data_IF_332675326594
#
_entry.id   IF_332675326594
#
_cell.length_a   1.000
_cell.length_b   1.000
_cell.length_c   1.000
_cell.angle_alpha   90.00
_cell.angle_beta   90.00
_cell.angle_gamma   90.00
#
_symmetry.space_group_name_H-M   'P 1'
#
loop_
_entity.id
_entity.type
_entity.pdbx_description
1 polymer ?
#
# COMPACT_ATOMS: atom_id res chain seq x y z
N UNK A 1 11.35 46.35 -69.96
CA UNK A 1 12.00 46.09 -69.03
C UNK A 1 12.97 45.09 -68.07
N UNK A 2 14.13 44.88 -68.98
CA UNK A 2 15.31 45.49 -68.47
C UNK A 2 15.54 44.94 -66.77
N UNK A 3 16.39 43.99 -66.41
CA UNK A 3 17.49 44.05 -66.13
C UNK A 3 18.14 42.54 -65.68
N UNK A 4 19.79 42.65 -66.40
CA UNK A 4 20.62 41.90 -65.81
C UNK A 4 21.11 42.02 -64.60
N UNK A 5 21.71 41.22 -64.03
CA UNK A 5 22.97 41.68 -62.96
C UNK A 5 23.69 40.49 -62.76
N UNK A 6 24.79 39.97 -62.39
CA UNK A 6 25.52 38.68 -61.74
C UNK A 6 25.93 38.63 -60.78
N UNK A 7 26.20 37.25 -60.41
CA UNK A 7 27.36 36.56 -59.42
C UNK A 7 27.65 37.53 -58.16
N UNK A 8 27.84 36.21 -56.96
CA UNK A 8 29.22 36.05 -56.61
C UNK A 8 29.00 34.99 -55.35
N UNK A 9 30.06 34.06 -55.92
CA UNK A 9 30.61 32.54 -54.80
C UNK A 9 30.86 32.95 -53.63
N UNK A 10 30.38 32.40 -52.46
CA UNK A 10 31.08 32.31 -51.65
C UNK A 10 30.70 31.01 -51.25
N UNK A 11 32.03 30.33 -50.97
CA UNK A 11 32.60 28.97 -51.08
C UNK A 11 32.73 28.86 -49.42
N UNK A 12 31.54 28.13 -48.48
CA UNK A 12 32.65 27.64 -47.38
C UNK A 12 31.87 26.26 -46.97
N UNK A 13 33.25 24.85 -47.29
CA UNK A 13 32.91 23.92 -46.86
C UNK A 13 32.61 23.38 -45.58
N UNK A 14 31.28 22.46 -44.99
CA UNK A 14 31.23 22.31 -43.69
C UNK A 14 30.54 20.87 -44.52
N UNK A 15 31.85 19.90 -44.02
CA UNK A 15 31.05 18.29 -44.03
C UNK A 15 29.72 17.89 -44.13
N UNK A 16 29.47 16.94 -45.20
CA UNK A 16 28.05 16.48 -45.26
C UNK A 16 28.54 14.80 -43.89
N UNK A 17 28.34 15.13 -43.08
CA UNK A 17 27.82 14.09 -42.11
C UNK A 17 26.44 13.37 -42.27
N UNK A 18 26.86 12.29 -42.88
CA UNK A 18 25.56 11.44 -42.71
C UNK A 18 25.15 10.98 -41.27
N UNK A 19 23.70 11.90 -40.67
CA UNK A 19 22.88 11.48 -40.01
C UNK A 19 23.00 10.20 -40.15
N UNK A 20 23.09 9.05 -39.67
CA UNK A 20 22.63 7.47 -40.34
C UNK A 20 21.57 7.73 -38.49
N UNK A 21 20.17 7.83 -38.79
CA UNK A 21 19.12 7.24 -38.17
C UNK A 21 19.62 6.34 -37.34
N UNK A 22 19.99 6.46 -36.07
CA UNK A 22 20.40 5.54 -35.02
C UNK A 22 18.45 4.92 -34.58
N UNK A 23 17.78 4.25 -35.54
CA UNK A 23 17.04 3.21 -35.25
C UNK A 23 17.68 2.52 -34.51
N UNK A 24 17.56 2.43 -33.66
CA UNK A 24 17.67 1.37 -31.93
C UNK A 24 16.64 0.19 -32.13
N UNK A 25 16.42 -0.49 -33.24
CA UNK A 25 15.64 -1.82 -32.93
C UNK A 25 16.36 -2.61 -31.79
N UNK A 26 15.91 -2.18 -30.74
CA UNK A 26 15.73 -2.68 -29.76
C UNK A 26 15.64 -4.51 -30.08
N UNK A 27 16.90 -5.23 -31.02
CA UNK A 27 17.24 -6.52 -30.36
C UNK A 27 16.04 -7.49 -29.29
N UNK A 28 14.85 -7.32 -29.02
CA UNK A 28 14.29 -8.57 -28.38
C UNK A 28 14.93 -9.58 -28.11
N UNK A 29 16.24 -9.99 -27.77
CA UNK A 29 16.26 -10.86 -27.26
C UNK A 29 15.88 -11.32 -25.92
N UNK A 30 15.16 -12.63 -26.39
CA UNK A 30 14.38 -13.34 -25.74
C UNK A 30 15.23 -13.85 -25.38
N UNK A 31 16.15 -14.57 -23.49
CA UNK A 31 17.06 -14.84 -23.19
C UNK A 31 16.65 -16.26 -23.32
N UNK A 32 17.60 -16.90 -23.92
CA UNK A 32 17.11 -18.94 -23.85
C UNK A 32 16.24 -18.88 -25.57
N UNK A 33 16.32 -18.22 -26.43
CA UNK A 33 15.82 -18.36 -27.93
C UNK A 33 16.59 -18.09 -28.53
N UNK A 34 17.39 -19.33 -28.11
CA UNK A 34 18.67 -20.01 -29.15
C UNK A 34 18.79 -19.43 -30.79
N UNK A 35 17.48 -19.64 -31.51
CA UNK A 35 16.95 -19.83 -32.88
C UNK A 35 15.91 -18.28 -33.30
N UNK A 36 15.80 -17.62 -32.31
CA UNK A 36 15.16 -16.54 -32.85
C UNK A 36 13.97 -16.98 -33.42
N UNK A 37 12.76 -17.75 -32.97
CA UNK A 37 11.52 -17.56 -33.47
C UNK A 37 10.94 -17.59 -32.72
N UNK A 38 11.41 -16.72 -31.31
CA UNK A 38 10.19 -16.11 -30.47
C UNK A 38 9.91 -17.07 -29.75
N UNK A 39 10.52 -18.19 -29.56
CA UNK A 39 9.91 -18.95 -28.30
C UNK A 39 10.82 -19.97 -27.59
N UNK A 40 10.64 -20.08 -26.42
CA UNK A 40 12.01 -21.02 -25.50
C UNK A 40 11.47 -22.08 -25.21
N UNK A 41 11.82 -23.03 -25.83
CA UNK A 41 11.57 -24.70 -25.83
C UNK A 41 12.67 -25.43 -26.22
N UNK A 42 12.18 -27.13 -26.25
CA UNK A 42 13.10 -27.53 -26.03
C UNK A 42 14.23 -27.73 -27.57
N UNK A 43 13.55 -27.23 -28.61
CA UNK A 43 14.09 -27.30 -29.77
C UNK A 43 15.63 -25.88 -29.38
N UNK A 44 15.65 -24.92 -28.33
CA UNK A 44 16.51 -24.62 -27.95
C UNK A 44 17.80 -25.00 -27.53
N UNK A 45 17.48 -25.69 -26.59
CA UNK A 45 18.29 -26.84 -26.07
C UNK A 45 18.73 -27.81 -26.69
N UNK A 46 18.39 -28.23 -27.60
CA UNK A 46 18.69 -29.20 -28.74
C UNK A 46 19.88 -28.11 -29.51
N UNK A 47 19.90 -27.13 -29.75
CA UNK A 47 20.78 -26.32 -30.74
C UNK A 47 22.05 -26.06 -30.29
N UNK A 48 21.50 -25.56 -28.85
CA UNK A 48 22.63 -24.78 -27.60
C UNK A 48 23.47 -26.41 -27.30
N UNK A 49 23.06 -27.76 -26.90
CA UNK A 49 23.88 -28.71 -27.19
C UNK A 49 24.68 -29.06 -27.84
N UNK A 50 23.98 -28.57 -29.64
CA UNK A 50 24.83 -28.95 -30.61
C UNK A 50 26.09 -27.80 -30.73
N UNK A 51 26.05 -26.45 -30.49
CA UNK A 51 27.13 -25.80 -30.49
C UNK A 51 27.70 -26.44 -29.32
N UNK A 52 27.58 -26.91 -28.30
CA UNK A 52 28.71 -27.45 -27.39
C UNK A 52 29.51 -28.92 -27.63
N UNK A 53 29.05 -29.54 -28.37
CA UNK A 53 29.61 -30.94 -29.42
C UNK A 53 29.94 -30.33 -30.72
N UNK A 54 29.87 -29.13 -31.14
CA UNK A 54 30.77 -28.84 -32.52
C UNK A 54 31.22 -27.85 -32.18
N UNK A 55 31.49 -27.29 -31.01
CA UNK A 55 32.47 -26.38 -30.55
C UNK A 55 31.95 -24.95 -31.89
N UNK A 56 30.76 -24.61 -31.87
CA UNK A 56 30.67 -23.89 -32.57
C UNK A 56 30.10 -22.76 -31.45
N UNK A 57 30.04 -21.65 -32.69
CA UNK A 57 29.81 -20.31 -31.73
C UNK A 57 28.50 -19.40 -32.28
N UNK A 58 27.81 -19.34 -31.30
CA UNK A 58 26.43 -18.23 -31.24
C UNK A 58 26.41 -17.36 -29.93
N UNK A 59 26.38 -15.70 -30.30
CA UNK A 59 26.13 -15.15 -29.47
C UNK A 59 24.73 -15.17 -28.35
N UNK A 60 23.80 -15.57 -28.87
CA UNK A 60 22.67 -15.88 -27.89
C UNK A 60 23.00 -17.48 -27.41
N UNK A 61 23.58 -18.56 -27.64
CA UNK A 61 24.21 -19.71 -26.78
C UNK A 61 24.97 -19.21 -25.53
N UNK A 62 25.59 -18.16 -25.62
CA UNK A 62 26.12 -17.95 -23.77
C UNK A 62 25.01 -17.07 -23.41
N UNK A 63 24.06 -17.86 -22.69
CA UNK A 63 23.46 -17.32 -21.27
C UNK A 63 23.99 -16.33 -20.23
N UNK A 64 25.03 -17.28 -19.37
CA UNK A 64 25.20 -16.28 -18.45
C UNK A 64 26.45 -15.18 -19.03
N UNK A 65 26.67 -14.72 -20.21
CA UNK A 65 27.80 -14.24 -20.57
C UNK A 65 28.98 -13.95 -20.05
N UNK A 66 29.47 -15.62 -19.86
CA UNK A 66 31.13 -15.60 -19.29
C UNK A 66 31.76 -16.18 -20.37
N UNK A 67 31.55 -16.17 -21.48
CA UNK A 67 32.03 -16.29 -22.50
C UNK A 67 32.37 -17.83 -23.21
N UNK A 68 32.27 -18.53 -22.37
CA UNK A 68 31.67 -20.04 -22.79
C UNK A 68 30.31 -20.74 -23.04
N UNK A 69 30.32 -20.76 -24.04
CA UNK A 69 29.18 -22.00 -24.05
C UNK A 69 29.53 -23.63 -23.58
N UNK A 70 28.50 -23.34 -22.75
CA UNK A 70 28.74 -24.98 -21.55
C UNK A 70 27.70 -25.23 -21.03
N UNK A 71 27.48 -26.91 -20.44
CA UNK A 71 26.67 -27.70 -19.99
C UNK A 71 25.90 -26.19 -18.94
N UNK A 72 26.09 -25.17 -18.08
CA UNK A 72 25.83 -23.94 -17.45
C UNK A 72 24.89 -23.58 -18.55
N UNK A 73 25.34 -22.82 -19.38
CA UNK A 73 23.92 -22.29 -20.31
C UNK A 73 22.82 -23.29 -20.48
N UNK A 74 23.27 -24.45 -20.77
CA UNK A 74 21.66 -25.82 -20.86
C UNK A 74 21.09 -25.32 -19.66
N UNK A 75 21.51 -25.51 -18.43
CA UNK A 75 20.43 -25.49 -17.10
C UNK A 75 19.63 -23.98 -17.06
N UNK A 76 20.51 -22.78 -17.81
CA UNK A 76 19.77 -21.64 -18.07
C UNK A 76 18.80 -22.05 -18.76
N UNK A 77 18.78 -22.43 -19.73
CA UNK A 77 17.69 -22.36 -21.01
C UNK A 77 16.50 -23.52 -20.29
N UNK A 78 16.67 -24.73 -19.55
CA UNK A 78 16.26 -25.65 -18.70
C UNK A 78 15.31 -24.68 -18.03
N UNK A 79 16.05 -24.23 -17.32
CA UNK A 79 15.38 -23.19 -15.95
C UNK A 79 14.15 -22.25 -16.89
N UNK A 80 14.97 -21.37 -17.91
CA UNK A 80 13.89 -20.95 -18.37
C UNK A 80 12.79 -21.20 -18.91
N UNK A 81 12.64 -22.91 -19.49
CA UNK A 81 11.37 -23.27 -20.16
C UNK A 81 10.51 -24.27 -19.09
N UNK A 82 11.05 -24.42 -18.01
CA UNK A 82 10.87 -24.85 -16.77
C UNK A 82 9.66 -23.43 -15.73
N UNK A 83 10.64 -22.54 -15.66
CA UNK A 83 9.98 -21.50 -14.55
C UNK A 83 10.00 -19.71 -15.29
N UNK A 84 9.84 -19.65 -16.41
CA UNK A 84 10.37 -18.78 -17.21
C UNK A 84 11.81 -18.03 -17.27
N UNK A 85 12.22 -16.97 -17.83
CA UNK A 85 12.79 -16.13 -18.43
C UNK A 85 12.98 -15.59 -16.73
N UNK A 86 14.53 -15.54 -16.37
CA UNK A 86 14.81 -14.59 -14.97
C UNK A 86 14.22 -13.02 -15.56
N UNK A 87 13.08 -12.99 -14.82
CA UNK A 87 12.86 -11.61 -15.05
C UNK A 87 13.74 -10.75 -14.13
N UNK A 88 14.29 -9.77 -14.53
CA UNK A 88 15.43 -8.86 -13.73
C UNK A 88 14.84 -8.91 -12.05
N UNK A 89 15.24 -9.34 -11.41
CA UNK A 89 14.34 -9.67 -9.75
C UNK A 89 14.54 -8.33 -9.74
N UNK A 90 12.91 -8.38 -8.99
CA UNK A 90 12.78 -7.07 -7.69
C UNK A 90 13.99 -6.97 -7.20
N UNK A 91 13.98 -5.73 -6.73
CA UNK A 91 14.48 -5.69 -5.44
C UNK A 91 14.09 -6.25 -4.25
N UNK A 92 15.18 -7.21 -3.98
CA UNK A 92 14.33 -7.84 -2.33
C UNK A 92 15.03 -7.26 -1.06
N UNK A 93 15.91 -6.27 -0.95
CA UNK A 93 16.69 -5.63 0.14
C UNK A 93 16.69 -4.28 -0.20
N UNK A 94 17.36 -3.35 1.24
CA UNK A 94 17.88 -2.26 0.95
C UNK A 94 16.95 -1.39 0.39
N UNK A 95 16.10 -1.22 0.69
CA UNK A 95 14.33 -0.57 0.37
C UNK A 95 14.82 1.05 0.47
N UNK A 96 14.33 2.12 0.17
CA UNK A 96 14.40 3.33 0.42
C UNK A 96 13.08 4.01 -0.22
N UNK A 97 12.13 5.41 0.42
CA UNK A 97 11.30 5.63 0.32
C UNK A 97 11.53 7.22 -0.30
N UNK A 98 12.86 7.60 0.26
CA UNK A 98 13.24 8.97 0.18
C UNK A 98 12.81 9.84 -0.63
N UNK A 99 12.30 11.21 -0.67
CA UNK A 99 11.98 11.64 -1.59
C UNK A 99 10.54 11.43 -2.10
N UNK A 100 10.09 10.23 -2.01
CA UNK A 100 8.16 10.32 -2.41
C UNK A 100 7.51 10.58 -1.84
N UNK A 101 6.88 11.67 -1.93
CA UNK A 101 5.70 11.95 -1.09
C UNK A 101 5.68 13.19 -0.16
N UNK A 102 7.32 13.21 -0.10
CA UNK A 102 7.35 14.06 1.15
C UNK A 102 7.86 15.37 1.41
N UNK A 103 7.20 16.04 0.42
CA UNK A 103 6.88 17.66 0.20
C UNK A 103 5.35 17.91 0.16
N UNK A 104 3.97 17.41 0.92
CA UNK A 104 2.62 17.64 0.73
C UNK A 104 2.90 18.78 2.08
N UNK A 105 1.63 19.63 1.60
CA UNK A 105 1.53 20.65 2.80
C UNK A 105 0.05 21.06 2.14
N UNK A 106 -0.93 20.28 2.87
CA UNK A 106 -2.63 20.79 2.16
C UNK A 106 -3.43 21.19 3.34
N UNK A 107 -4.27 21.81 2.67
CA UNK A 107 -4.98 22.86 3.49
C UNK A 107 -6.58 23.19 2.53
N UNK A 108 -7.43 22.08 2.89
CA UNK A 108 -8.63 21.59 2.10
C UNK A 108 -9.79 21.91 2.59
N UNK A 109 -10.85 22.67 2.18
CA UNK A 109 -11.72 22.93 3.24
C UNK A 109 -13.07 22.02 2.57
N UNK A 110 -13.27 21.43 3.47
CA UNK A 110 -14.21 19.68 3.14
C UNK A 110 -15.70 20.24 3.46
N UNK A 111 -16.76 20.72 2.70
CA UNK A 111 -17.87 21.15 2.80
C UNK A 111 -18.96 19.77 2.49
N UNK A 112 -18.60 18.89 3.24
CA UNK A 112 -19.36 17.75 3.68
C UNK A 112 -20.37 18.45 4.77
N UNK A 113 -21.76 17.49 4.97
CA UNK A 113 -22.51 17.67 6.00
C UNK A 113 -22.11 17.49 7.28
N UNK A 114 -21.59 16.25 7.31
CA UNK A 114 -20.84 15.82 8.76
C UNK A 114 -19.57 16.28 8.67
N UNK A 115 -19.07 17.33 8.28
CA UNK A 115 -17.16 17.68 8.65
C UNK A 115 -17.37 19.26 8.56
N UNK A 116 -17.66 19.78 7.62
CA UNK A 116 -17.88 21.62 7.55
C UNK A 116 -16.74 21.75 8.29
N UNK A 117 -15.67 21.46 7.95
CA UNK A 117 -13.99 21.96 8.79
C UNK A 117 -12.53 21.84 7.59
N UNK A 118 -11.73 21.82 7.49
CA UNK A 118 -10.37 22.14 7.32
C UNK A 118 -10.22 20.37 7.54
N UNK A 119 -9.62 19.52 5.98
CA UNK A 119 -8.71 18.73 6.14
C UNK A 119 -7.02 19.28 6.05
N UNK A 120 -6.54 18.90 7.05
CA UNK A 120 -5.07 19.37 7.32
C UNK A 120 -3.77 18.18 7.55
N UNK A 121 -2.66 18.07 6.20
CA UNK A 121 -2.15 17.48 6.13
C UNK A 121 -1.15 17.54 5.54
N UNK A 122 0.15 17.28 5.94
CA UNK A 122 1.66 17.56 5.68
C UNK A 122 2.04 15.80 5.88
N UNK A 123 3.11 15.72 4.62
CA UNK A 123 4.49 14.76 4.65
C UNK A 123 5.27 15.79 4.19
N UNK A 124 6.24 15.52 5.12
CA UNK A 124 8.08 15.65 5.50
C UNK A 124 8.97 14.88 5.40
N UNK A 125 10.18 15.13 5.59
CA UNK A 125 10.97 14.42 6.12
C UNK A 125 12.66 14.75 6.53
N UNK A 126 12.82 14.15 7.37
CA UNK A 126 14.19 14.48 8.04
C UNK A 126 15.51 13.41 6.92
N UNK A 127 16.57 12.97 7.37
CA UNK A 127 17.79 12.37 7.05
C UNK A 127 17.13 11.13 6.83
N UNK A 128 16.30 10.26 7.68
CA UNK A 128 15.86 8.89 8.95
C UNK A 128 14.27 8.75 8.62
N UNK A 129 13.46 9.84 8.49
CA UNK A 129 11.63 9.28 9.00
C UNK A 129 11.05 10.08 8.21
N UNK A 130 10.32 9.44 7.26
CA UNK A 130 8.99 10.14 6.84
C UNK A 130 8.15 10.83 8.13
N UNK A 131 7.96 12.36 7.79
CA UNK A 131 7.28 12.67 8.86
C UNK A 131 5.43 13.01 8.54
N UNK A 132 4.38 12.50 9.49
CA UNK A 132 3.06 12.57 8.93
C UNK A 132 2.59 13.50 9.91
N UNK A 133 2.10 15.11 9.67
CA UNK A 133 1.00 16.02 10.39
C UNK A 133 -0.08 16.30 10.06
N UNK A 134 -1.33 16.05 10.60
CA UNK A 134 -2.34 16.16 10.19
C UNK A 134 -3.43 16.18 11.24
N UNK A 135 -4.74 16.27 10.53
CA UNK A 135 -5.79 16.75 11.65
C UNK A 135 -7.09 15.35 11.15
N UNK A 136 -6.80 14.16 10.47
CA UNK A 136 -7.93 13.07 10.20
C UNK A 136 -9.18 13.36 9.56
N UNK A 137 -9.11 14.62 9.41
CA UNK A 137 -10.53 14.57 8.91
C UNK A 137 -10.31 14.66 6.75
N UNK A 138 -10.99 13.83 6.94
CA UNK A 138 -10.99 13.51 5.17
C UNK A 138 -11.04 14.70 4.51
N UNK A 139 -10.52 14.82 3.48
CA UNK A 139 -10.83 15.88 2.10
C UNK A 139 -11.27 15.45 0.78
N UNK A 140 -12.70 14.53 1.08
CA UNK A 140 -13.79 14.00 0.10
C UNK A 140 -15.00 13.78 0.52
N UNK A 141 -15.93 13.77 0.15
CA UNK A 141 -17.24 13.35 0.33
C UNK A 141 -17.64 12.29 1.74
N UNK A 142 -18.38 12.01 2.83
CA UNK A 142 -18.09 10.99 3.54
C UNK A 142 -19.99 11.16 3.81
N UNK A 143 -20.10 9.67 4.60
CA UNK A 143 -21.75 9.38 5.44
C UNK A 143 -21.91 10.55 5.78
N UNK A 144 -23.10 10.33 5.81
CA UNK A 144 -23.89 11.27 6.97
C UNK A 144 -23.66 10.80 8.44
N UNK A 145 -22.93 11.28 9.76
CA UNK A 145 -22.33 11.48 10.46
C UNK A 145 -22.81 12.64 11.40
N UNK A 146 -23.39 12.45 12.96
CA UNK A 146 -23.59 10.97 13.07
C UNK A 146 -25.21 10.48 12.78
N UNK A 147 -25.88 8.98 12.84
CA UNK A 147 -26.82 8.58 12.60
C UNK A 147 -26.91 7.42 13.32
N UNK A 148 -28.07 6.87 12.62
CA UNK A 148 -28.24 5.66 13.75
C UNK A 148 -27.92 4.50 14.04
N UNK A 149 -27.11 4.26 12.47
CA UNK A 149 -26.09 2.93 12.55
C UNK A 149 -24.57 3.81 13.47
N UNK A 150 -24.48 4.98 12.90
CA UNK A 150 -22.99 5.53 13.78
C UNK A 150 -23.16 6.81 14.38
N UNK A 151 -23.54 6.13 15.57
CA UNK A 151 -23.74 8.01 16.63
C UNK A 151 -22.74 8.92 16.82
N UNK A 152 -21.77 8.28 16.23
CA UNK A 152 -20.12 9.48 16.41
C UNK A 152 -20.01 10.60 15.47
N UNK A 153 -19.87 11.80 15.80
CA UNK A 153 -19.53 12.92 14.62
C UNK A 153 -17.78 12.92 14.59
N UNK A 154 -17.80 13.21 13.32
CA UNK A 154 -16.39 13.74 12.88
C UNK A 154 -15.99 14.76 13.52
N UNK A 155 -14.93 14.63 14.26
CA UNK A 155 -13.89 15.64 15.19
C UNK A 155 -12.18 15.58 14.69
N UNK A 156 -11.70 16.70 14.37
CA UNK A 156 -10.01 16.66 14.57
C UNK A 156 -9.62 15.94 15.43
N UNK A 157 -8.51 15.39 15.14
CA UNK A 157 -7.61 14.13 15.90
C UNK A 157 -6.26 15.04 15.69
N UNK A 158 -5.41 14.77 16.91
CA UNK A 158 -4.06 15.27 16.61
C UNK A 158 -3.20 14.26 16.28
N UNK A 159 -2.83 13.69 14.62
CA UNK A 159 -1.94 13.12 14.13
C UNK A 159 -0.46 13.70 13.68
N UNK A 160 0.42 12.54 14.07
CA UNK A 160 2.05 13.24 14.45
C UNK A 160 2.64 11.99 14.47
N UNK A 161 3.28 10.94 13.49
CA UNK A 161 3.63 9.82 13.26
C UNK A 161 5.25 10.47 12.37
N UNK A 162 6.34 9.58 12.88
CA UNK A 162 7.16 9.38 11.71
C UNK A 162 7.43 7.67 11.67
N UNK A 163 7.81 7.52 10.82
CA UNK A 163 7.77 6.54 9.44
C UNK A 163 9.44 6.53 8.95
N UNK A 164 10.34 5.05 8.72
CA UNK A 164 11.46 4.46 8.55
C UNK A 164 11.13 5.29 7.09
N UNK A 165 12.23 6.11 6.45
CA UNK A 165 12.77 6.14 4.78
C UNK A 165 13.21 4.84 4.55
N UNK A 166 13.95 4.04 5.37
CA UNK A 166 14.28 2.78 4.63
C UNK A 166 13.81 1.62 5.37
N UNK A 167 12.42 1.32 5.06
CA UNK A 167 12.01 0.05 5.37
C UNK A 167 12.45 -0.78 5.50
N UNK A 168 13.03 -2.17 6.50
CA UNK A 168 13.24 -3.48 5.67
C UNK A 168 12.35 -4.67 5.99
N UNK A 169 12.57 -5.78 5.51
CA UNK A 169 11.33 -6.90 5.94
C UNK A 169 11.93 -7.83 7.28
N UNK A 170 11.69 -7.65 8.26
CA UNK A 170 12.44 -7.95 9.31
C UNK A 170 11.04 -9.25 9.81
N UNK A 171 10.21 -9.40 9.11
CA UNK A 171 9.47 -10.44 9.43
C UNK A 171 8.52 -11.55 7.93
N UNK A 172 9.05 -12.41 7.32
CA UNK A 172 8.81 -13.03 6.04
C UNK A 172 7.36 -13.09 6.19
N UNK A 173 6.56 -13.66 7.35
CA UNK A 173 4.95 -13.56 7.88
C UNK A 173 4.31 -12.73 8.14
N UNK A 174 4.72 -11.61 8.32
CA UNK A 174 4.71 -10.02 9.33
C UNK A 174 4.17 -10.28 10.77
N UNK A 175 4.16 -9.46 10.97
CA UNK A 175 3.31 -9.62 12.71
C UNK A 175 1.70 -8.81 12.60
N UNK A 176 1.28 -9.12 13.30
CA UNK A 176 -0.23 -8.73 13.58
C UNK A 176 -0.12 -7.31 14.08
N UNK A 177 -1.05 -6.31 13.64
CA UNK A 177 -1.02 -4.88 14.17
C UNK A 177 -2.54 -4.76 13.78
N UNK A 178 -3.11 -4.19 14.63
CA UNK A 178 -4.46 -2.89 14.64
C UNK A 178 -5.06 -3.02 15.82
N UNK A 179 -5.97 -2.17 16.17
CA UNK A 179 -7.25 -2.06 16.79
C UNK A 179 -5.73 -1.47 18.33
N UNK A 180 -6.05 -2.19 19.73
CA UNK A 180 -5.19 -2.09 20.80
C UNK A 180 -3.52 -2.03 20.24
N UNK A 181 -3.49 -2.88 19.40
CA UNK A 181 -2.02 -3.15 18.74
C UNK A 181 -1.20 -1.92 18.24
N UNK A 182 -2.07 -0.95 17.91
CA UNK A 182 -1.42 0.39 16.97
C UNK A 182 -2.17 0.72 15.55
N UNK A 183 -1.80 1.51 15.15
CA UNK A 183 -2.86 2.16 13.73
C UNK A 183 -1.48 1.09 12.53
N UNK A 184 -2.18 0.49 11.97
CA UNK A 184 -1.48 -0.13 11.04
C UNK A 184 -0.68 0.65 9.10
N UNK A 185 -1.45 1.74 9.39
CA UNK A 185 -1.37 2.84 8.23
C UNK A 185 -2.04 4.15 8.62
N UNK A 186 -1.37 4.95 7.59
CA UNK A 186 -2.09 6.25 7.62
C UNK A 186 -2.26 6.36 6.12
N UNK A 187 -3.71 6.71 4.97
CA UNK A 187 -3.63 7.75 4.14
C UNK A 187 -3.15 8.82 3.86
N UNK A 188 -2.94 9.14 2.72
CA UNK A 188 -2.20 10.64 2.31
C UNK A 188 -2.66 11.58 3.18
N UNK A 189 -4.28 12.10 3.19
CA UNK A 189 -4.86 12.61 3.82
C UNK A 189 -5.14 12.91 5.40
N UNK A 190 -3.82 12.27 5.94
CA UNK A 190 -4.16 11.75 7.43
C UNK A 190 -4.94 10.96 8.08
N UNK A 191 -5.88 10.33 7.14
CA UNK A 191 -7.11 9.79 7.65
C UNK A 191 -6.32 8.05 7.79
N UNK A 192 -6.46 7.10 9.43
CA UNK A 192 -5.88 6.18 9.49
C UNK A 192 -6.92 4.73 8.94
N UNK A 193 -6.13 3.72 8.46
CA UNK A 193 -6.63 2.76 8.07
C UNK A 193 -6.93 1.93 9.50
N UNK A 194 -7.94 1.10 10.05
CA UNK A 194 -8.09 0.37 10.78
C UNK A 194 -9.00 -1.16 10.18
N UNK A 195 -8.57 -2.08 9.81
CA UNK A 195 -9.49 -2.70 8.88
C UNK A 195 -9.89 -3.73 9.54
N UNK A 196 -9.27 -4.21 11.25
CA UNK A 196 -9.76 -4.41 12.24
C UNK A 196 -11.21 -4.55 13.02
N UNK A 197 -12.23 -5.39 13.64
CA UNK A 197 -12.88 -4.45 14.34
C UNK A 197 -12.52 -5.31 16.06
N UNK A 198 -13.40 -4.34 16.55
CA UNK A 198 -13.15 -4.64 18.15
C UNK A 198 -14.72 -5.78 18.48
N UNK A 199 -15.26 -6.46 17.37
CA UNK A 199 -16.87 -6.90 17.41
C UNK A 199 -16.55 -8.39 17.68
N UNK A 200 -17.16 -8.79 18.46
CA UNK A 200 -16.82 -10.62 18.94
C UNK A 200 -17.98 -11.28 19.26
N UNK A 201 -17.74 -12.39 19.02
CA UNK A 201 -18.74 -13.64 19.15
C UNK A 201 -18.44 -14.65 20.02
N UNK A 202 -19.06 -15.00 21.05
CA UNK A 202 -19.06 -16.57 21.62
C UNK A 202 -19.70 -17.30 20.68
N UNK A 203 -19.30 -18.78 20.66
CA UNK A 203 -19.76 -20.12 20.02
C UNK A 203 -21.48 -20.34 20.35
N UNK A 204 -22.28 -19.83 20.74
CA UNK A 204 -23.78 -19.15 21.17
C UNK A 204 -24.33 -18.25 20.46
N UNK A 205 -23.45 -17.86 19.88
CA UNK A 205 -23.91 -16.72 18.78
C UNK A 205 -24.13 -15.19 20.18
N UNK A 206 -24.03 -15.05 21.11
CA UNK A 206 -24.01 -14.06 21.80
C UNK A 206 -22.64 -13.20 21.43
N UNK A 207 -23.24 -11.80 20.88
CA UNK A 207 -22.12 -11.29 19.63
C UNK A 207 -22.16 -9.51 20.18
N UNK A 208 -21.08 -8.80 20.24
CA UNK A 208 -21.11 -7.45 20.38
C UNK A 208 -20.16 -6.96 19.15
N UNK A 209 -20.65 -5.82 18.79
CA UNK A 209 -20.31 -4.99 17.62
C UNK A 209 -19.38 -3.66 18.26
N UNK A 210 -18.97 -3.74 20.20
CA UNK A 210 -18.18 -3.11 20.00
C UNK A 210 -17.38 -4.02 21.56
N UNK A 211 -15.77 -4.42 21.71
CA UNK A 211 -15.69 -4.92 22.87
C UNK A 211 -15.97 -6.51 23.38
N UNK A 212 -16.19 -6.92 22.56
CA UNK A 212 -17.30 -8.49 22.64
C UNK A 212 -16.41 -9.49 23.62
N UNK A 213 -16.78 -10.71 24.04
CA UNK A 213 -15.85 -11.84 24.20
C UNK A 213 -16.18 -12.86 23.54
N UNK A 214 -15.33 -13.89 23.56
CA UNK A 214 -15.02 -15.06 22.53
C UNK A 214 -14.43 -15.12 21.54
N UNK A 215 -14.25 -16.30 20.84
CA UNK A 215 -13.40 -16.28 19.86
C UNK A 215 -13.09 -16.08 18.18
N UNK A 216 -14.64 -15.26 18.18
CA UNK A 216 -15.10 -15.10 16.65
C UNK A 216 -14.85 -13.86 16.02
N UNK A 217 -13.63 -13.08 15.79
CA UNK A 217 -13.98 -11.76 15.52
C UNK A 217 -14.39 -11.06 14.58
N UNK A 218 -15.23 -10.24 14.36
CA UNK A 218 -16.61 -10.20 13.44
C UNK A 218 -15.84 -9.16 12.20
N UNK A 219 -15.71 -9.42 10.89
CA UNK A 219 -15.47 -8.05 10.05
C UNK A 219 -16.27 -7.24 9.78
N UNK A 220 -15.68 -5.90 9.34
CA UNK A 220 -16.50 -5.02 8.87
C UNK A 220 -17.41 -4.63 7.77
N UNK A 221 -16.81 -5.54 6.87
CA UNK A 221 -17.02 -5.71 5.54
C UNK A 221 -17.15 -6.93 5.08
N UNK A 222 -17.91 -7.42 4.20
CA UNK A 222 -18.37 -8.87 3.46
C UNK A 222 -19.65 -9.12 3.41
N UNK A 223 -20.38 -8.87 4.51
CA UNK A 223 -21.54 -9.48 4.60
C UNK A 223 -22.66 -8.57 5.25
N UNK A 224 -23.92 -9.39 5.32
CA UNK A 224 -24.74 -8.23 6.09
C UNK A 224 -25.51 -8.71 7.46
N UNK A 225 -24.94 -9.04 7.91
CA UNK A 225 -25.30 -10.09 9.22
C UNK A 225 -24.87 -8.92 10.41
N UNK A 226 -23.40 -8.19 10.47
CA UNK A 226 -23.42 -6.95 11.68
C UNK A 226 -23.35 -5.85 10.58
N UNK A 227 -23.51 -4.73 10.60
CA UNK A 227 -23.67 -3.12 10.15
C UNK A 227 -22.78 -2.59 11.22
N UNK A 228 -21.68 -1.91 11.09
CA UNK A 228 -20.74 -1.02 11.79
C UNK A 228 -20.89 0.28 11.18
N UNK A 229 -22.12 0.73 10.81
CA UNK A 229 -22.44 2.06 9.94
C UNK A 229 -21.38 2.54 9.27
N UNK A 230 -20.56 1.64 8.13
CA UNK A 230 -19.49 2.53 7.38
C UNK A 230 -20.59 2.79 6.18
N UNK A 231 -19.74 3.68 5.53
CA UNK A 231 -20.18 5.07 4.50
C UNK A 231 -19.57 4.28 3.15
N UNK A 232 -19.98 4.80 2.02
CA UNK A 232 -19.43 4.78 0.54
C UNK A 232 -17.71 4.19 0.62
N UNK A 233 -17.08 4.86 1.58
CA UNK A 233 -15.54 4.89 1.79
C UNK A 233 -15.31 3.19 2.44
N UNK A 234 -16.27 2.47 2.75
CA UNK A 234 -15.94 1.58 3.75
C UNK A 234 -15.25 2.14 4.93
N UNK A 235 -15.88 3.22 5.81
CA UNK A 235 -15.12 3.65 6.85
C UNK A 235 -16.43 4.62 7.81
N UNK A 236 -15.97 4.82 9.03
CA UNK A 236 -16.92 5.00 10.03
C UNK A 236 -16.13 6.04 10.51
N UNK A 237 -16.84 6.52 12.34
CA UNK A 237 -16.46 7.06 13.01
C UNK A 237 -16.61 6.48 14.56
N UNK A 238 -15.49 6.55 14.82
CA UNK A 238 -15.33 5.70 16.60
C UNK A 238 -15.55 6.68 17.45
N UNK A 239 -15.69 6.41 18.68
CA UNK A 239 -16.24 7.01 19.83
C UNK A 239 -15.75 8.64 20.36
N UNK A 240 -14.35 8.52 20.24
CA UNK A 240 -13.33 10.00 19.82
C UNK A 240 -13.23 10.56 18.64
N UNK A 241 -14.39 10.30 17.87
CA UNK A 241 -14.55 11.41 16.33
C UNK A 241 -13.71 11.11 15.46
N UNK A 242 -12.58 10.13 15.78
CA UNK A 242 -11.78 9.99 14.60
C UNK A 242 -12.66 8.54 13.47
N UNK A 243 -12.56 9.63 11.98
CA UNK A 243 -12.98 8.63 11.05
C UNK A 243 -11.98 7.59 10.69
N UNK A 244 -12.48 6.48 10.27
CA UNK A 244 -11.00 5.38 9.75
C UNK A 244 -12.03 4.95 8.19
N UNK A 245 -10.99 4.38 7.49
CA UNK A 245 -10.79 2.79 6.52
C UNK A 245 -11.23 1.83 7.36
N UNK A 246 -12.05 1.32 6.82
CA UNK A 246 -11.51 -0.58 7.10
C UNK A 246 -11.57 -1.12 5.70
N UNK A 247 -11.47 -0.18 4.61
CA UNK A 247 -11.21 -0.99 3.34
C UNK A 247 -11.01 -0.02 2.27
N UNK A 248 -11.43 -0.16 1.17
CA UNK A 248 -11.34 0.95 0.12
C UNK A 248 -11.57 1.87 0.41
N UNK A 249 -10.92 3.45 0.34
CA UNK A 249 -11.40 4.61 0.60
C UNK A 249 -11.85 5.20 -0.84
N UNK A 250 -12.78 4.55 -1.61
CA UNK A 250 -13.35 5.00 -2.87
C UNK A 250 -13.18 6.44 -3.09
N UNK A 251 -13.86 7.36 -2.53
CA UNK A 251 -13.73 9.02 -2.76
C UNK A 251 -12.33 9.60 -2.98
N UNK A 252 -11.82 8.68 -1.69
CA UNK A 252 -10.45 9.35 -1.50
C UNK A 252 -9.19 8.79 -3.22
N UNK A 253 -9.54 7.79 -3.62
CA UNK A 253 -9.28 7.33 -4.70
C UNK A 253 -9.77 7.98 -5.60
N UNK A 254 -10.76 8.48 -6.23
CA UNK A 254 -11.98 9.04 -7.10
C UNK A 254 -10.95 10.86 -6.79
N UNK A 255 -10.51 11.29 -5.27
CA UNK A 255 -10.08 12.46 -5.48
C UNK A 255 -8.38 12.56 -6.12
N UNK A 256 -8.01 11.77 -5.71
CA UNK A 256 -6.40 11.47 -6.02
C UNK A 256 -6.70 11.04 -7.60
N UNK A 257 -7.27 10.46 -8.54
CA UNK A 257 -7.34 9.82 -9.39
C UNK A 257 -8.32 10.87 -10.72
N UNK A 258 -6.90 11.14 -11.64
CA UNK A 258 -7.90 11.25 -12.92
C UNK A 258 -7.67 10.24 -14.23
N UNK A 259 -7.14 8.83 -13.82
CA UNK A 259 -7.16 7.90 -14.97
C UNK A 259 -6.81 6.42 -14.06
N UNK A 260 -7.56 5.10 -14.51
CA UNK A 260 -7.28 4.00 -14.46
C UNK A 260 -5.89 3.46 -14.43
N UNK A 261 -4.82 3.77 -13.01
CA UNK A 261 -3.48 3.56 -12.75
C UNK A 261 -2.70 3.03 -11.62
N UNK A 262 -1.62 2.74 -10.94
CA UNK A 262 -1.05 2.02 -10.54
C UNK A 262 -1.46 3.14 -9.30
N UNK A 263 -1.84 3.46 -7.92
CA UNK A 263 -2.11 4.80 -7.56
C UNK A 263 -1.56 4.18 -5.70
N UNK A 264 -0.41 5.19 -5.58
CA UNK A 264 -0.56 5.16 -3.79
C UNK A 264 -1.17 6.16 -3.41
N UNK A 265 -1.79 5.52 -2.42
CA UNK A 265 -2.81 6.20 -1.20
C UNK A 265 -1.88 6.51 0.31
N UNK A 266 -1.05 5.81 0.61
CA UNK A 266 -0.43 6.17 1.67
C UNK A 266 0.87 5.42 1.96
N UNK A 267 0.84 5.24 3.38
CA UNK A 267 1.88 4.66 4.41
C UNK A 267 1.51 3.77 5.11
N UNK A 268 2.15 2.74 5.06
CA UNK A 268 1.96 1.51 6.52
C UNK A 268 3.14 2.36 7.89
N UNK A 269 2.64 1.82 8.32
CA UNK A 269 3.66 2.06 10.21
C UNK A 269 4.92 1.69 10.33
N UNK A 270 5.09 0.63 9.15
CA UNK A 270 6.83 -0.04 9.10
C UNK A 270 7.18 0.73 7.85
N UNK A 271 6.94 1.46 7.14
CA UNK A 271 7.22 2.91 5.82
C UNK A 271 6.99 1.95 4.84
N UNK A 272 7.04 1.25 4.55
CA UNK A 272 6.45 0.42 3.41
C UNK A 272 4.98 1.28 2.81
N UNK A 273 5.02 1.63 1.11
CA UNK A 273 4.20 1.84 0.69
C UNK A 273 2.73 1.36 0.84
N UNK A 274 1.49 2.08 0.32
CA UNK A 274 0.16 1.34 0.21
C UNK A 274 -0.39 2.13 -0.96
N UNK A 275 -0.85 0.87 -1.60
CA UNK A 275 -1.52 1.16 -3.24
C UNK A 275 -2.80 0.47 -3.32
N UNK A 276 -3.78 1.40 -4.12
CA UNK A 276 -4.97 1.09 -4.65
C UNK A 276 -5.12 -0.10 -5.38
N UNK A 277 -6.02 -1.60 -5.32
CA UNK A 277 -6.28 -2.46 -5.75
C UNK A 277 -5.23 -2.88 -7.51
N UNK A 278 -4.46 -1.77 -8.41
CA UNK A 278 -4.13 -2.09 -9.31
C UNK A 278 -2.64 -2.43 -9.15
N UNK A 279 -2.30 -3.18 -9.80
CA UNK A 279 -0.67 -3.45 -9.75
C UNK A 279 -0.30 -4.10 -11.11
N UNK A 280 1.23 -3.86 -11.95
CA UNK A 280 1.67 -5.22 -12.60
C UNK A 280 1.02 -6.40 -12.49
N UNK A 281 0.71 -7.37 -13.91
CA UNK A 281 0.55 -8.18 -13.87
C UNK A 281 1.72 -9.22 -13.56
N UNK A 282 2.86 -8.86 -13.99
CA UNK A 282 4.35 -9.54 -13.68
C UNK A 282 4.55 -8.54 -12.77
N UNK A 283 4.76 -8.67 -11.21
CA UNK A 283 5.40 -7.78 -10.46
C UNK A 283 6.67 -7.36 -10.15
N UNK A 284 7.71 -8.03 -11.40
CA UNK A 284 8.61 -7.17 -11.52
C UNK A 284 9.35 -7.00 -13.34
N UNK A 285 7.62 -6.63 -13.84
CA UNK A 285 7.82 -6.18 -15.65
C UNK A 285 6.79 -4.74 -15.40
N UNK A 286 7.61 -3.45 -15.40
CA UNK A 286 6.74 -2.22 -14.96
C UNK A 286 6.04 -1.99 -17.09
N UNK A 287 6.71 -3.22 -17.79
CA UNK A 287 5.66 -3.27 -19.05
C UNK A 287 4.71 -3.92 -19.24
N UNK A 288 4.35 -4.93 -18.06
CA UNK A 288 3.50 -5.78 -17.94
C UNK A 288 2.15 -5.14 -17.89
N UNK A 289 1.21 -6.16 -18.36
CA UNK A 289 -0.26 -5.65 -17.90
C UNK A 289 -0.49 -5.21 -16.78
N UNK A 290 -1.38 -3.61 -16.27
CA UNK A 290 -2.13 -3.54 -15.33
C UNK A 290 -3.38 -4.37 -15.33
N UNK A 291 -3.40 -4.88 -13.59
CA UNK A 291 -4.46 -5.96 -13.15
C UNK A 291 -5.10 -5.37 -11.87
N UNK A 292 -6.32 -5.89 -11.95
CA UNK A 292 -6.54 -5.77 -10.11
C UNK A 292 -6.08 -6.77 -9.49
N UNK A 293 -5.24 -6.68 -8.48
CA UNK A 293 -4.74 -7.80 -8.02
C UNK A 293 -5.51 -8.51 -7.07
N UNK A 294 -4.84 -9.50 -6.73
CA UNK A 294 -6.19 -10.48 -6.18
C UNK A 294 -5.23 -11.09 -4.70
N UNK A 295 -6.19 -10.93 -3.42
CA UNK A 295 -5.47 -11.34 -2.55
C UNK A 295 -5.41 -13.21 -2.43
N UNK A 296 -4.17 -13.38 -1.70
CA UNK A 296 -4.21 -15.36 -1.80
C UNK A 296 -5.00 -15.44 -0.01
N UNK A 297 -6.38 -15.22 -0.24
CA UNK A 297 -7.24 -15.69 1.03
C UNK A 297 -8.14 -15.59 0.17
N UNK A 298 -9.29 -16.50 0.93
CA UNK A 298 -9.84 -17.21 0.54
C UNK A 298 -11.16 -18.04 1.52
N UNK A 299 -12.77 -18.00 1.29
CA UNK A 299 -13.08 -18.25 2.37
C UNK A 299 -13.35 -20.18 2.72
N UNK A 300 -12.97 -20.36 3.87
CA UNK A 300 -13.15 -21.59 4.18
C UNK A 300 -14.09 -23.03 3.13
N UNK A 301 -14.39 -23.69 3.27
CA UNK A 301 -15.17 -24.57 2.49
C UNK A 301 -16.14 -24.89 3.28
N UNK A 302 -15.54 -25.09 4.88
CA UNK A 302 -16.24 -25.91 5.94
C UNK A 302 -16.14 -25.21 7.18
N UNK A 303 -17.07 -24.37 8.14
CA UNK A 303 -17.15 -23.82 9.48
C UNK A 303 -15.92 -24.08 10.51
N UNK A 304 -15.15 -23.72 11.08
CA UNK A 304 -14.19 -24.24 12.61
C UNK A 304 -15.09 -24.95 13.29
N UNK A 305 -14.86 -25.67 14.23
CA UNK A 305 -15.78 -26.10 15.30
C UNK A 305 -15.83 -24.94 16.33
N UNK A 306 -17.39 -24.99 16.69
CA UNK A 306 -17.38 -23.71 17.73
C UNK A 306 -18.32 -22.49 16.91
N UNK A 307 -17.88 -22.21 15.84
CA UNK A 307 -18.53 -21.03 14.95
C UNK A 307 -19.66 -21.36 15.19
N UNK A 308 -20.49 -20.02 15.59
CA UNK A 308 -21.72 -19.75 15.53
C UNK A 308 -22.05 -19.86 14.18
N UNK A 309 -23.61 -20.24 14.18
CA UNK A 309 -24.44 -20.69 13.11
C UNK A 309 -25.69 -19.52 13.00
N UNK A 310 -26.09 -18.83 14.43
CA UNK A 310 -27.27 -18.22 14.29
C UNK A 310 -26.93 -16.98 15.49
N UNK A 311 -27.33 -15.91 15.27
CA UNK A 311 -26.80 -14.66 16.40
C UNK A 311 -28.84 -14.81 17.23
N UNK A 312 -28.06 -14.79 18.46
CA UNK A 312 -29.03 -14.77 19.45
C UNK A 312 -29.08 -13.76 20.31
N UNK A 313 -27.94 -13.44 20.27
CA UNK A 313 -27.88 -12.04 20.97
C UNK A 313 -27.16 -10.98 20.48
N UNK A 314 -27.24 -9.56 20.34
CA UNK A 314 -26.63 -8.40 19.87
C UNK A 314 -26.44 -7.35 20.67
N UNK A 315 -25.35 -7.38 21.31
CA UNK A 315 -25.00 -5.75 21.78
C UNK A 315 -24.07 -4.61 20.93
N UNK A 316 -24.69 -3.42 21.23
CA UNK A 316 -23.92 -2.07 20.57
C UNK A 316 -24.42 -2.51 19.29
N UNK A 317 -24.60 -0.94 18.36
CA UNK A 317 -25.29 -0.57 16.98
C UNK A 317 -26.28 -1.17 16.40
N UNK A 318 -26.82 -1.67 15.33
CA UNK A 318 -28.11 -1.48 14.59
C UNK A 318 -28.33 -2.64 15.04
N UNK A 319 -29.74 -3.21 14.97
CA UNK A 319 -30.28 -4.60 15.08
C UNK A 319 -29.85 -5.02 16.46
N UNK A 320 -29.20 -4.47 17.55
CA UNK A 320 -29.12 -4.99 19.33
C UNK A 320 -30.44 -5.70 19.56
N UNK A 321 -30.45 -6.32 20.90
CA UNK A 321 -31.29 -7.39 20.64
C UNK A 321 -31.34 -8.65 21.53
N UNK A 322 -32.40 -9.12 22.27
CA UNK A 322 -31.69 -10.42 22.46
C UNK A 322 -33.08 -11.07 22.22
N UNK A 323 -33.00 -12.77 22.07
CA UNK A 323 -33.84 -13.97 21.72
C UNK A 323 -33.90 -13.57 20.10
N UNK A 324 -32.68 -13.39 19.73
CA UNK A 324 -32.79 -13.16 17.82
C UNK A 324 -32.72 -14.68 17.55
N UNK A 325 -32.83 -15.18 16.47
CA UNK A 325 -32.56 -16.11 15.60
C UNK A 325 -32.21 -15.86 13.72
N UNK A 326 -31.38 -15.13 13.98
CA UNK A 326 -30.71 -14.34 12.54
C UNK A 326 -29.43 -15.46 12.13
N UNK A 327 -29.84 -15.96 11.12
CA UNK A 327 -28.50 -16.82 10.22
C UNK A 327 -27.22 -15.69 10.36
N UNK A 328 -25.92 -16.48 10.58
CA UNK A 328 -24.93 -15.73 10.36
C UNK A 328 -23.91 -16.42 8.99
N UNK A 329 -24.24 -16.44 7.73
CA UNK A 329 -23.34 -16.93 7.13
C UNK A 329 -21.54 -16.72 7.44
N UNK A 330 -20.73 -17.60 6.19
CA UNK A 330 -19.77 -17.88 6.41
C UNK A 330 -19.31 -16.19 5.62
N UNK A 331 -17.80 -15.90 6.07
CA UNK A 331 -17.42 -14.48 6.10
C UNK A 331 -17.67 -13.57 6.94
N UNK A 332 -18.71 -13.97 8.17
CA UNK A 332 -19.16 -12.90 8.80
C UNK A 332 -17.71 -12.61 9.99
N UNK A 333 -16.85 -13.76 10.01
CA UNK A 333 -15.68 -13.73 10.64
C UNK A 333 -14.08 -13.55 10.04
N UNK A 334 -13.10 -12.70 10.75
CA UNK A 334 -11.94 -13.11 10.04
C UNK A 334 -11.72 -14.62 9.91
N UNK A 335 -12.22 -15.66 10.96
CA UNK A 335 -11.99 -17.23 11.28
C UNK A 335 -12.58 -17.92 10.34
N UNK A 336 -13.77 -17.24 9.39
CA UNK A 336 -13.83 -18.02 8.16
C UNK A 336 -13.19 -17.97 6.80
N UNK A 337 -11.61 -17.21 6.68
CA UNK A 337 -10.66 -17.05 5.83
C UNK A 337 -9.82 -17.63 6.24
N UNK A 338 -9.01 -18.39 5.15
CA UNK A 338 -7.89 -19.20 4.83
C UNK A 338 -6.40 -18.33 4.02
N UNK A 339 -6.02 -18.55 4.45
CA UNK A 339 -4.35 -18.03 3.12
C UNK A 339 -3.98 -18.88 2.79
N UNK A 340 -3.68 -18.96 1.28
CA UNK A 340 -3.37 -20.19 0.31
C UNK A 340 -2.63 -19.45 -0.51
N UNK A 341 -0.89 -19.55 -0.10
CA UNK A 341 0.03 -19.45 -0.93
C UNK A 341 -0.26 -19.78 -2.64
N UNK A 342 -0.14 -18.34 -3.32
CA UNK A 342 0.01 -18.57 -4.19
C UNK A 342 -1.52 -18.64 -4.88
N UNK A 343 -2.20 -18.61 -4.49
CA UNK A 343 -3.97 -18.69 -5.01
C UNK A 343 -4.40 -17.42 -5.47
N UNK A 344 -4.08 -16.06 -5.13
CA UNK A 344 -3.86 -15.35 -5.72
C UNK A 344 -2.35 -14.44 -6.16
N UNK A 345 -2.45 -13.15 -6.25
CA UNK A 345 -1.05 -11.97 -6.31
C UNK A 345 -0.69 -11.59 -5.36
N UNK A 346 -1.30 -11.71 -3.74
CA UNK A 346 -0.63 -10.93 -2.52
C UNK A 346 -0.70 -12.05 -1.63
N UNK A 347 0.69 -11.51 -0.63
CA UNK A 347 1.04 -12.49 0.29
C UNK A 347 0.26 -12.52 1.26
N UNK A 348 0.07 -13.00 2.40
CA UNK A 348 -0.59 -13.32 3.76
C UNK A 348 -1.00 -11.83 4.58
N UNK A 349 -0.21 -10.71 4.50
CA UNK A 349 -0.32 -9.15 4.87
C UNK A 349 -0.91 -8.68 3.54
N UNK A 350 -1.17 -9.48 2.66
CA UNK A 350 -1.96 -8.52 1.24
C UNK A 350 -1.06 -7.50 0.47
N UNK A 351 0.26 -8.04 0.51
CA UNK A 351 1.11 -7.16 -0.03
C UNK A 351 1.97 -8.01 -1.07
N UNK A 352 2.92 -7.82 -1.66
CA UNK A 352 3.91 -8.34 -2.62
C UNK A 352 4.86 -7.51 -2.73
N UNK A 353 6.04 -7.99 -2.91
CA UNK A 353 7.25 -6.92 -3.96
C UNK A 353 6.79 -6.99 -5.15
N UNK A 354 7.12 -5.95 -5.98
CA UNK A 354 6.97 -5.41 -7.02
C UNK A 354 7.48 -3.87 -7.41
N UNK A 355 7.73 -3.94 -9.00
CA UNK A 355 7.88 -2.49 -9.07
C UNK A 355 6.48 -1.57 -9.42
N UNK A 356 6.80 -0.63 -9.05
CA UNK A 356 5.61 0.31 -9.49
C UNK A 356 6.13 1.91 -9.97
N UNK A 357 5.38 2.84 -10.19
CA UNK A 357 5.85 4.29 -11.43
C UNK A 357 7.01 5.16 -10.07
N UNK A 358 6.87 4.73 -8.92
CA UNK A 358 7.56 5.34 -8.13
C UNK A 358 8.98 4.35 -7.59
N UNK A 359 8.20 3.30 -7.45
CA UNK A 359 9.98 2.61 -7.32
C UNK A 359 10.08 1.23 -8.55
N UNK A 360 10.44 1.50 -9.76
CA UNK A 360 11.02 1.00 -10.86
C UNK A 360 12.27 -0.01 -10.73
N UNK A 361 12.43 0.14 -9.52
CA UNK A 361 13.64 -1.29 -9.01
C UNK A 361 12.94 -2.40 -8.32
N UNK A 362 11.31 -1.78 -8.05
CA UNK A 362 10.67 -2.75 -6.90
C UNK A 362 10.94 -2.50 -5.75
N UNK A 363 9.69 -2.68 -4.80
CA UNK A 363 9.74 -2.52 -3.40
C UNK A 363 8.83 -3.43 -2.68
N UNK A 364 9.03 -4.24 -1.52
CA UNK A 364 7.37 -4.91 -0.90
C UNK A 364 6.49 -3.71 -0.57
N UNK A 365 5.20 -3.84 -1.16
CA UNK A 365 4.62 -2.53 -1.15
C UNK A 365 2.66 -3.49 -0.61
N UNK A 366 2.06 -2.77 0.56
CA UNK A 366 0.61 -3.33 0.39
C UNK A 366 -0.80 -2.99 -0.21
N UNK A 367 -1.35 -3.93 -0.13
CA UNK A 367 -2.48 -3.66 -1.06
C UNK A 367 -4.03 -3.37 -0.18
N UNK A 368 -4.86 -2.02 -1.01
CA UNK A 368 -5.58 -2.44 -0.36
C UNK A 368 -6.88 -2.85 -1.72
N UNK A 369 -7.61 -3.66 -0.89
CA UNK A 369 -8.52 -4.40 -2.30
C UNK A 369 -9.86 -4.66 -1.88
N UNK A 370 -10.75 -5.24 -2.79
CA UNK A 370 -12.48 -5.36 -2.30
C UNK A 370 -12.41 -6.80 -2.12
N UNK A 371 -11.52 -7.65 -1.59
CA UNK A 371 -11.32 -8.49 -1.04
C UNK A 371 -10.81 -9.14 0.34
N UNK A 372 -11.77 -9.76 1.58
CA UNK A 372 -11.14 -9.84 2.57
C UNK A 372 -9.23 -10.27 1.89
N UNK A 373 -8.49 -9.84 2.80
CA UNK A 373 -8.83 -8.85 3.78
C UNK A 373 -8.89 -7.18 4.10
N UNK A 374 -9.20 -6.63 2.99
CA UNK A 374 -9.69 -5.43 2.30
C UNK A 374 -8.48 -4.67 2.58
N UNK A 375 -7.58 -4.65 3.92
CA UNK A 375 -6.40 -4.01 3.71
C UNK A 375 -5.56 -4.91 4.59
N UNK A 376 -4.23 -4.77 5.12
CA UNK A 376 -2.96 -5.90 5.49
C UNK A 376 -3.45 -5.78 6.96
N UNK A 377 -3.46 -6.98 7.63
CA UNK A 377 -3.60 -7.36 9.15
C UNK A 377 -2.25 -7.10 9.87
N UNK A 378 -1.47 -7.42 9.14
CA UNK A 378 0.04 -7.66 9.77
C UNK A 378 1.18 -6.82 8.97
N UNK A 379 2.12 -6.28 9.83
CA UNK A 379 3.34 -5.70 8.91
C UNK A 379 4.74 -6.28 8.66
N UNK A 380 5.26 -6.62 7.75
CA UNK A 380 6.48 -7.38 7.60
C UNK A 380 8.04 -6.80 7.88
N UNK A 381 7.44 -5.57 8.15
CA UNK A 381 8.79 -4.42 8.25
C UNK A 381 8.63 -4.06 9.82
N UNK A 382 9.63 -3.61 10.83
CA UNK A 382 10.14 -3.08 12.04
C UNK A 382 9.14 -1.63 11.68
N UNK A 383 8.35 -2.01 13.17
CA UNK A 383 7.15 -0.36 13.58
C UNK A 383 7.50 -0.24 15.42
N UNK A 384 8.32 -1.01 16.10
CA UNK A 384 9.00 -0.89 16.86
C UNK A 384 9.90 0.60 17.40
N UNK A 385 10.50 0.92 16.49
CA UNK A 385 11.46 1.72 16.56
C UNK A 385 10.97 3.34 16.53
N UNK A 386 9.82 3.34 15.32
CA UNK A 386 9.68 4.63 14.37
C UNK A 386 7.99 5.25 14.98
N UNK A 387 7.50 6.02 16.02
CA UNK A 387 6.88 6.36 16.15
C UNK A 387 4.78 5.53 16.09
N UNK A 388 4.79 4.46 15.87
CA UNK A 388 4.25 3.72 15.23
C UNK A 388 2.93 3.49 16.86
N UNK A 389 2.21 4.64 17.09
CA UNK A 389 1.38 5.29 17.91
C UNK A 389 0.51 3.80 18.86
N UNK A 390 1.54 3.78 19.80
CA UNK A 390 0.10 3.17 20.72
C UNK A 390 -1.00 3.39 20.96
N UNK A 391 -1.74 2.76 20.39
CA UNK A 391 -3.04 3.55 20.14
C UNK A 391 -4.07 2.96 21.51
N UNK A 392 -3.23 3.07 22.68
CA UNK A 392 -4.17 3.14 23.98
C UNK A 392 -4.54 4.51 24.54
N UNK A 393 -5.89 4.53 24.25
CA UNK A 393 -7.03 5.51 25.23
C UNK A 393 -6.34 5.79 26.26
N UNK A 394 -5.07 6.25 26.92
CA UNK A 394 -4.59 6.35 28.04
C UNK A 394 -3.23 7.82 27.70
N UNK A 395 -3.54 8.92 28.57
CA UNK A 395 -2.78 9.83 28.79
C UNK A 395 -1.71 9.30 28.86
N UNK A 396 -0.50 9.51 28.34
CA UNK A 396 0.90 9.31 28.17
C UNK A 396 2.00 9.64 27.22
N UNK A 397 2.36 10.98 27.49
CA UNK A 397 3.20 11.85 26.65
C UNK A 397 4.76 11.25 25.84
N UNK A 398 4.11 10.89 24.73
CA UNK A 398 5.75 10.66 23.57
C UNK A 398 5.97 12.24 23.72
N UNK A 399 7.82 12.56 23.74
CA UNK A 399 7.86 13.89 23.22
C UNK A 399 7.76 14.59 22.68
N UNK A 400 7.42 16.01 23.05
CA UNK A 400 6.61 16.47 21.61
C UNK A 400 7.98 16.94 20.55
N UNK A 401 7.68 17.28 19.37
CA UNK A 401 8.54 17.75 18.24
C UNK A 401 9.35 19.37 18.53
N UNK A 402 10.88 18.76 18.07
CA UNK A 402 11.92 20.19 18.34
C UNK A 402 10.73 21.46 17.65
N UNK A 403 10.89 22.40 18.28
CA UNK A 403 10.35 23.82 17.73
C UNK A 403 10.86 24.34 16.81
N UNK A 404 12.27 23.77 16.11
CA UNK A 404 13.02 24.41 15.03
C UNK A 404 12.25 23.57 14.10
N UNK A 405 11.59 22.77 13.72
CA UNK A 405 10.84 21.68 12.71
C UNK A 405 9.75 22.26 12.63
N UNK A 406 8.76 23.03 13.28
CA UNK A 406 7.04 23.53 13.15
C UNK A 406 7.31 24.79 11.82
N UNK A 407 5.90 24.57 10.88
CA UNK A 407 6.05 25.71 10.37
C UNK A 407 5.63 27.16 11.06
N UNK A 408 5.98 28.24 10.34
CA UNK A 408 5.51 29.39 11.41
C UNK A 408 3.53 29.29 10.96
N UNK A 409 3.23 29.31 12.06
CA UNK A 409 1.92 29.17 12.13
C UNK A 409 1.21 28.53 13.17
N UNK A 410 1.59 26.79 13.31
CA UNK A 410 1.59 25.70 13.80
C UNK A 410 1.36 25.82 15.69
N UNK A 411 0.76 25.20 16.57
CA UNK A 411 0.89 25.67 18.27
C UNK A 411 1.73 24.21 18.59
N UNK A 412 2.86 25.24 19.44
CA UNK A 412 3.58 24.07 20.31
C UNK A 412 2.99 23.85 21.45
N UNK A 413 3.13 22.77 22.30
CA UNK A 413 3.26 22.30 23.44
C UNK A 413 1.99 23.26 24.65
N UNK A 414 1.20 22.39 24.77
CA UNK A 414 0.31 22.41 25.83
C UNK A 414 -0.84 23.33 25.97
N UNK A 415 -0.93 24.51 25.40
CA UNK A 415 -1.48 25.65 25.35
C UNK A 415 -1.68 26.67 23.70
N UNK A 416 -0.67 25.49 22.82
CA UNK A 416 -1.22 26.21 21.40
C UNK A 416 -0.81 27.58 20.75
N UNK A 417 -0.21 28.80 22.30
CA UNK A 417 0.86 29.35 21.51
C UNK A 417 1.96 29.66 21.63
N UNK A 418 2.58 29.71 20.23
CA UNK A 418 4.12 30.08 20.62
C UNK A 418 4.49 31.70 21.25
N UNK A 419 5.35 31.90 22.19
CA UNK A 419 5.88 33.07 22.58
C UNK A 419 4.67 34.07 24.11
N UNK A 420 3.80 33.37 24.45
CA UNK A 420 3.63 33.59 25.51
C UNK A 420 3.91 33.52 26.74
N UNK A 421 4.12 34.39 27.64
CA UNK A 421 4.49 34.07 29.02
C UNK A 421 4.88 32.62 30.00
N UNK A 422 5.80 31.99 30.55
CA UNK A 422 6.20 31.24 31.09
C UNK A 422 5.14 30.79 32.39
N UNK A 423 4.75 29.90 32.98
CA UNK A 423 3.97 29.54 33.82
C UNK A 423 4.43 27.86 34.55
N UNK A 424 4.18 27.57 35.56
CA UNK A 424 4.27 26.10 35.62
C UNK A 424 2.85 25.19 35.12
N UNK A 425 2.64 25.14 33.82
CA UNK A 425 1.80 24.39 33.14
C UNK A 425 2.92 24.27 31.80
N UNK A 426 3.59 24.93 31.35
CA UNK A 426 4.53 25.08 30.32
C UNK A 426 5.61 24.79 30.13
N UNK A 427 6.84 24.59 31.44
CA UNK A 427 7.61 24.33 31.28
C UNK A 427 8.40 23.68 32.00
N UNK A 428 9.28 22.04 31.98
CA UNK A 428 10.11 22.12 32.20
C UNK A 428 11.72 22.25 31.28
N UNK A 429 12.43 23.31 31.51
CA UNK A 429 13.09 23.16 30.25
C UNK A 429 13.48 23.40 28.70
N UNK A 430 12.68 24.46 28.22
CA UNK A 430 12.40 24.60 26.93
C UNK A 430 14.24 24.80 26.22
N UNK A 431 14.34 23.98 25.12
CA UNK A 431 15.60 23.70 24.47
C UNK A 431 16.77 24.96 24.91
N UNK A 432 18.12 24.03 25.53
CA UNK A 432 19.06 24.89 25.14
C UNK A 432 19.60 25.51 24.80
#
# INVERSE_FOLDING_TARGET
MKNIISIFLISSLIFSHSFLDNFNIFNNRTDGDINNDGVVNVQDIIILVNFILTNGSNDNADINNDGLINVIDVIQVVNIILYGPIADDCNEENFSTDGILTNIDEQIYNNDESINSYSIYSWSQDDQDRILSGNGIPNHEVGTFPNANCPNSITEQNINHSFSLYPEIVSEQGESVGGPGGVIAYALNSVKFDPGTAGRCNDNGVCSLAQGNGNWSIEALGHETFDFGDDMNHAHVQPNGAYHYHGMPDLLIDFLNDDESILLIGWASDGFPIYAEYGYSDACDNQSEIIELQPSWRLKDSPDLGRPEILTELTGGPGSGSGLNIPIPMGAFTQDFEYIEGSGDLDECNGRIGVTPEFPDGIYHYMVTNQFPYFSRCLKGDFNGTGGGTGGGGTGGGNPPDCENVPQGMPCCGDGICGGPENNSNCPEDCQ
#
